data_IF_257957326014
#
_entry.id   IF_257957326014
#
_cell.length_a   1.000
_cell.length_b   1.000
_cell.length_c   1.000
_cell.angle_alpha   90.00
_cell.angle_beta   90.00
_cell.angle_gamma   90.00
#
_symmetry.space_group_name_H-M   'P 1'
#
loop_
_entity.id
_entity.type
_entity.pdbx_description
1 polymer ?
#
# COMPACT_ATOMS: atom_id res chain seq x y z
N UNK A 1 9.58 8.88 21.29
CA UNK A 1 8.49 8.51 20.40
C UNK A 1 8.55 9.52 19.00
N UNK A 2 8.34 8.36 17.71
CA UNK A 2 8.05 8.76 16.46
C UNK A 2 7.17 9.48 16.77
N UNK A 3 7.41 10.67 16.25
CA UNK A 3 6.24 11.27 15.15
C UNK A 3 5.89 10.91 14.05
N UNK A 4 5.45 10.15 13.58
CA UNK A 4 5.39 9.19 12.23
C UNK A 4 5.56 9.90 11.16
N UNK A 5 7.36 9.15 10.49
CA UNK A 5 7.17 9.84 9.12
C UNK A 5 6.40 9.99 8.18
N UNK A 6 5.48 9.43 8.30
CA UNK A 6 4.39 9.28 7.66
C UNK A 6 3.32 10.59 7.71
N UNK A 7 3.18 10.56 9.29
CA UNK A 7 2.40 12.15 9.61
C UNK A 7 3.00 13.18 9.40
N UNK A 8 4.31 13.49 8.99
CA UNK A 8 5.33 14.19 9.05
C UNK A 8 4.88 14.66 7.12
N UNK A 9 4.86 13.51 6.29
CA UNK A 9 4.87 13.53 4.87
C UNK A 9 3.52 13.81 4.35
N UNK A 10 2.26 13.53 5.13
CA UNK A 10 1.28 14.32 5.14
C UNK A 10 0.25 15.00 5.62
N UNK A 11 1.29 15.80 6.23
CA UNK A 11 1.15 17.31 7.01
C UNK A 11 1.91 18.47 5.74
N UNK A 12 2.65 17.75 4.83
CA UNK A 12 3.25 19.11 4.12
C UNK A 12 2.42 19.75 2.96
N UNK A 13 1.49 20.92 3.73
CA UNK A 13 0.64 21.86 2.92
C UNK A 13 0.87 22.25 1.62
N UNK A 14 2.99 22.57 1.50
CA UNK A 14 3.56 23.22 0.36
C UNK A 14 3.23 22.45 -0.66
N UNK A 15 3.29 21.27 -0.33
CA UNK A 15 3.69 20.16 -1.59
C UNK A 15 2.30 19.48 -2.56
N UNK A 16 2.46 19.59 -3.80
CA UNK A 16 1.59 18.85 -4.64
C UNK A 16 0.78 17.49 -3.73
N UNK A 17 -0.13 17.08 -4.01
CA UNK A 17 -1.01 15.66 -3.43
C UNK A 17 -0.22 14.53 -4.36
N UNK A 18 0.08 14.88 -5.33
CA UNK A 18 1.30 14.18 -6.18
C UNK A 18 2.77 13.36 -5.47
N UNK A 19 3.22 14.82 -5.46
CA UNK A 19 4.77 14.54 -4.23
C UNK A 19 4.51 14.09 -2.84
N UNK A 20 3.45 14.24 -2.24
CA UNK A 20 3.62 13.37 -0.84
C UNK A 20 2.81 11.97 -1.26
N UNK A 21 2.49 11.60 -2.48
CA UNK A 21 2.08 10.21 -2.57
C UNK A 21 3.13 9.49 -2.95
N UNK A 22 4.45 10.17 -3.86
CA UNK A 22 5.30 10.21 -4.39
C UNK A 22 6.29 9.72 -3.08
N UNK A 23 6.36 10.46 -2.07
CA UNK A 23 7.18 10.40 -0.87
C UNK A 23 6.30 9.41 -0.16
N UNK A 24 5.32 9.09 0.27
CA UNK A 24 5.00 7.87 0.88
C UNK A 24 4.82 6.70 -0.52
N UNK A 25 4.82 6.34 -0.94
CA UNK A 25 5.63 5.36 -2.37
C UNK A 25 6.53 4.93 -1.60
N UNK A 26 7.74 5.84 -2.12
CA UNK A 26 9.34 5.52 -1.56
C UNK A 26 9.63 5.36 -0.05
N UNK A 27 8.54 5.89 0.99
CA UNK A 27 8.73 5.65 2.21
C UNK A 27 8.30 4.15 2.36
N UNK A 28 6.89 3.23 1.98
CA UNK A 28 6.74 1.96 1.96
C UNK A 28 7.53 1.20 1.47
N UNK A 29 8.08 1.30 -0.20
CA UNK A 29 8.72 0.66 -0.41
C UNK A 29 10.01 0.47 -0.05
N UNK A 30 10.77 1.22 0.95
CA UNK A 30 11.88 1.35 1.58
C UNK A 30 11.39 0.34 2.85
N UNK A 31 10.00 0.05 3.45
CA UNK A 31 9.77 -0.62 4.41
C UNK A 31 9.50 -1.84 4.31
N UNK A 32 8.28 -2.30 2.89
CA UNK A 32 7.94 -2.99 3.06
C UNK A 32 8.49 -4.16 1.67
N UNK A 33 9.68 -3.27 0.85
CA UNK A 33 9.77 -3.84 -0.33
C UNK A 33 9.01 -3.24 -1.63
N UNK A 34 9.35 -4.00 -2.72
CA UNK A 34 8.95 -2.71 -3.66
C UNK A 34 7.52 -3.13 -4.43
N UNK A 35 7.01 -4.04 -3.76
CA UNK A 35 5.52 -4.66 -3.69
C UNK A 35 4.82 -4.06 -2.76
N UNK A 36 5.45 -2.89 -1.92
CA UNK A 36 4.02 -1.95 -1.76
C UNK A 36 3.30 -0.79 -2.63
N UNK A 37 2.17 -0.98 -2.26
CA UNK A 37 1.36 0.02 -3.26
C UNK A 37 0.28 0.77 -2.60
N UNK A 38 0.51 2.00 -2.69
CA UNK A 38 -0.11 3.24 -1.83
C UNK A 38 -1.15 3.08 -2.98
N UNK A 39 -2.64 3.11 -2.37
CA UNK A 39 -3.54 3.71 -2.75
C UNK A 39 -4.07 5.24 -2.47
N UNK A 40 -4.22 6.24 -2.87
CA UNK A 40 -4.42 6.88 -1.91
C UNK A 40 -6.22 7.95 -2.60
N UNK A 41 -7.02 8.13 -1.80
CA UNK A 41 -7.88 9.07 -1.49
C UNK A 41 -7.72 10.15 -1.63
N UNK A 42 -8.67 10.83 -3.08
CA UNK A 42 -8.52 12.10 -3.57
C UNK A 42 -9.78 12.25 -4.51
N UNK A 43 -11.10 13.26 -3.67
CA UNK A 43 -12.01 13.43 -3.75
C UNK A 43 -13.01 12.06 -3.53
N UNK A 44 -13.62 11.60 -4.60
CA UNK A 44 -14.74 10.51 -5.13
C UNK A 44 -13.71 9.07 -5.60
N UNK A 45 -12.50 9.25 -5.38
CA UNK A 45 -11.70 8.27 -6.23
C UNK A 45 -10.48 7.66 -5.44
N UNK A 46 -10.16 6.37 -4.97
CA UNK A 46 -8.81 6.12 -4.93
C UNK A 46 -7.36 5.94 -6.04
N UNK A 47 -6.38 6.67 -6.29
CA UNK A 47 -5.90 6.94 -7.10
C UNK A 47 -4.53 6.37 -6.47
N UNK A 48 -3.80 5.85 -7.62
CA UNK A 48 -2.37 5.34 -7.87
C UNK A 48 -1.83 6.02 -9.05
N UNK A 49 -0.43 6.48 -8.99
CA UNK A 49 0.53 6.90 -9.87
C UNK A 49 1.18 6.63 -10.27
N UNK A 50 2.35 6.82 -11.53
CA UNK A 50 3.40 6.50 -11.78
C UNK A 50 4.28 7.32 -12.39
N UNK A 51 5.86 7.68 -11.94
CA UNK A 51 6.61 8.22 -13.10
C UNK A 51 7.04 6.98 -13.47
N UNK A 52 7.51 7.40 -14.57
CA UNK A 52 8.74 6.35 -15.50
C UNK A 52 8.92 6.92 -16.81
N UNK A 53 10.05 8.08 -16.38
CA UNK A 53 10.89 8.74 -16.92
C UNK A 53 12.36 8.04 -17.09
N UNK A 54 13.49 8.98 -17.75
CA UNK A 54 14.45 8.53 -17.65
C UNK A 54 15.29 8.87 -16.19
N UNK A 55 14.87 9.89 -15.38
CA UNK A 55 15.38 10.21 -14.19
C UNK A 55 14.83 9.57 -13.22
N UNK A 56 13.70 9.15 -12.86
CA UNK A 56 12.53 8.58 -12.22
C UNK A 56 11.62 7.66 -12.56
N UNK A 57 11.83 6.01 -11.92
CA UNK A 57 10.54 5.24 -12.09
C UNK A 57 10.44 4.94 -10.55
N UNK A 58 9.57 5.33 -10.19
CA UNK A 58 8.61 5.10 -8.99
C UNK A 58 6.81 5.38 -9.64
N UNK A 59 6.56 4.21 -8.24
CA UNK A 59 5.30 3.82 -8.50
C UNK A 59 4.57 2.62 -9.49
N UNK A 60 3.36 2.17 -9.60
CA UNK A 60 2.64 1.20 -10.28
C UNK A 60 1.66 1.52 -10.89
N UNK A 61 1.26 2.36 -11.45
CA UNK A 61 -0.27 3.05 -11.91
C UNK A 61 -0.69 2.18 -13.13
N UNK A 62 0.36 1.94 -14.08
CA UNK A 62 0.27 0.93 -15.15
C UNK A 62 0.17 -0.11 -15.10
N UNK A 63 0.95 -1.14 -14.06
CA UNK A 63 1.05 -2.47 -13.32
C UNK A 63 -0.67 -2.50 -12.83
N UNK A 64 -1.00 -1.60 -12.10
CA UNK A 64 -2.29 -1.69 -11.89
C UNK A 64 -3.55 -1.34 -12.31
N UNK A 65 -3.38 -0.83 -13.70
CA UNK A 65 -4.58 -0.09 -14.23
C UNK A 65 -4.67 -1.37 -15.53
N UNK A 66 -3.44 -2.35 -15.52
CA UNK A 66 -3.57 -3.51 -16.28
C UNK A 66 -4.35 -4.73 -15.21
N UNK A 67 -3.82 -5.12 -14.43
CA UNK A 67 -4.39 -6.13 -13.47
C UNK A 67 -5.56 -5.85 -13.20
N UNK A 68 -6.29 -4.43 -12.96
CA UNK A 68 -7.72 -4.02 -12.50
C UNK A 68 -8.33 -4.18 -13.95
N UNK A 69 -8.12 -4.20 -15.16
CA UNK A 69 -8.46 -3.60 -16.20
C UNK A 69 -9.13 -2.30 -16.45
N UNK A 70 -8.53 -1.65 -15.85
CA UNK A 70 -9.24 0.25 -15.76
C UNK A 70 -7.75 0.55 -16.38
N UNK A 71 -8.82 2.02 -16.58
CA UNK A 71 -7.93 3.23 -18.12
C UNK A 71 -7.14 3.56 -17.49
N UNK A 72 -5.85 3.70 -18.02
CA UNK A 72 -4.43 4.85 -17.70
C UNK A 72 -4.47 5.74 -18.15
N UNK A 73 -4.71 6.81 -17.65
CA UNK A 73 -4.44 8.14 -18.38
C UNK A 73 -3.23 8.70 -17.54
N UNK A 74 -3.34 10.20 -17.35
CA UNK A 74 -2.31 11.20 -16.83
C UNK A 74 -3.15 12.40 -16.47
N UNK A 75 -2.58 13.25 -15.28
CA UNK A 75 -3.19 13.45 -14.35
C UNK A 75 -3.49 14.70 -15.08
N UNK A 76 -2.75 15.49 -16.26
CA UNK A 76 -3.39 16.06 -17.28
C UNK A 76 -3.20 15.89 -18.81
N UNK A 77 -3.81 15.31 -19.35
CA UNK A 77 -4.50 15.15 -20.53
C UNK A 77 -3.48 15.77 -21.94
N UNK A 78 -3.36 17.06 -21.44
CA UNK A 78 -2.45 18.28 -22.14
C UNK A 78 -1.14 17.96 -22.40
N UNK A 79 -0.50 17.38 -20.92
CA UNK A 79 1.09 17.70 -21.18
C UNK A 79 1.65 16.08 -21.55
N UNK A 80 1.85 16.29 -22.10
CA UNK A 80 2.31 14.74 -22.61
C UNK A 80 3.81 14.23 -21.86
N UNK A 81 4.33 15.26 -21.03
CA UNK A 81 5.23 14.59 -20.25
C UNK A 81 5.32 14.17 -19.42
N UNK A 82 5.75 13.16 -18.93
CA UNK A 82 5.37 12.32 -17.45
C UNK A 82 6.76 12.35 -16.46
N UNK A 83 6.17 13.35 -15.14
CA UNK A 83 6.73 13.76 -14.60
C UNK A 83 6.25 13.88 -13.21
N UNK A 84 6.92 14.31 -11.48
CA UNK A 84 5.70 14.21 -10.19
C UNK A 84 4.73 15.20 -10.17
N UNK A 85 4.57 16.42 -11.47
CA UNK A 85 3.26 17.31 -11.66
C UNK A 85 2.54 16.78 -12.22
N UNK A 86 2.14 15.64 -13.53
CA UNK A 86 2.01 15.48 -13.99
C UNK A 86 2.59 13.50 -14.31
N UNK A 87 1.93 12.90 -13.63
CA UNK A 87 2.21 11.24 -13.61
C UNK A 87 1.06 10.35 -14.46
N UNK A 88 1.71 9.38 -14.51
CA UNK A 88 0.72 8.54 -15.42
C UNK A 88 -0.28 8.25 -14.00
N UNK A 89 -1.97 8.15 -14.54
CA UNK A 89 -2.60 7.91 -13.16
C UNK A 89 -3.93 6.50 -13.25
N UNK A 90 -4.15 6.07 -12.47
CA UNK A 90 -5.02 5.04 -12.27
C UNK A 90 -5.90 5.21 -11.51
N UNK A 91 -7.33 5.29 -11.39
CA UNK A 91 -7.74 5.09 -10.43
C UNK A 91 -9.19 4.57 -10.50
N UNK A 92 -10.22 4.08 -8.98
CA UNK A 92 -11.30 3.50 -9.35
C UNK A 92 -12.13 3.96 -7.77
N UNK A 93 -13.39 4.59 -8.18
CA UNK A 93 -14.51 4.72 -7.25
C UNK A 93 -14.49 4.43 -6.01
N UNK A 94 -14.47 5.17 -4.94
CA UNK A 94 -14.32 4.77 -3.68
C UNK A 94 -15.44 4.21 -3.06
N UNK A 95 -16.64 4.26 -4.21
CA UNK A 95 -17.95 3.20 -4.10
C UNK A 95 -17.77 1.59 -4.19
N UNK A 96 -16.63 1.93 -4.86
CA UNK A 96 -16.34 0.49 -5.24
C UNK A 96 -14.78 0.11 -4.84
N UNK A 97 -13.94 0.69 -3.71
CA UNK A 97 -12.71 0.25 -3.50
C UNK A 97 -12.72 -1.35 -3.04
N UNK A 98 -13.14 -2.01 -2.33
CA UNK A 98 -13.84 -3.39 -1.73
C UNK A 98 -13.65 -4.17 -2.39
N UNK A 99 -14.44 -4.23 -3.86
CA UNK A 99 -14.21 -4.90 -5.08
C UNK A 99 -12.79 -4.69 -5.58
N UNK A 100 -11.82 -3.96 -5.78
CA UNK A 100 -11.19 -3.71 -6.31
C UNK A 100 -9.66 -4.38 -5.35
N UNK A 101 -10.00 -3.94 -4.40
CA UNK A 101 -9.18 -3.84 -2.99
C UNK A 101 -8.86 -6.26 -3.05
N UNK A 102 -10.32 -6.70 -2.81
CA UNK A 102 -9.87 -8.45 -3.36
C UNK A 102 -8.91 -8.53 -4.58
N UNK A 103 -9.47 -8.09 -5.33
CA UNK A 103 -8.82 -8.12 -6.52
C UNK A 103 -7.33 -8.46 -6.87
N UNK A 104 -6.78 -7.01 -5.75
CA UNK A 104 -5.20 -6.82 -5.89
C UNK A 104 -4.51 -7.91 -4.35
N UNK A 105 -5.53 -8.29 -2.97
CA UNK A 105 -5.10 -9.26 -2.27
C UNK A 105 -4.74 -10.57 -2.97
N UNK A 106 -5.79 -11.20 -3.98
CA UNK A 106 -5.86 -12.42 -4.32
C UNK A 106 -4.87 -12.08 -5.10
N UNK A 107 -3.86 -11.79 -5.77
CA UNK A 107 -2.46 -11.56 -6.16
C UNK A 107 -1.55 -12.46 -5.16
N UNK A 108 -1.97 -12.23 -3.70
CA UNK A 108 -0.82 -12.43 -2.84
C UNK A 108 0.39 -12.07 -3.10
N UNK A 109 0.49 -10.82 -3.47
CA UNK A 109 1.65 -9.78 -4.41
C UNK A 109 1.84 -8.50 -3.07
N UNK A 110 1.05 -7.96 -3.29
CA UNK A 110 0.79 -6.49 -2.74
C UNK A 110 0.71 -6.30 -1.36
N UNK A 111 1.63 -5.55 -0.80
CA UNK A 111 1.04 -5.08 0.64
C UNK A 111 0.85 -3.56 0.33
N UNK A 112 -0.43 -3.20 0.76
CA UNK A 112 -1.01 -2.57 0.12
C UNK A 112 -1.94 -0.82 1.41
N UNK A 113 -1.41 0.09 1.15
CA UNK A 113 -1.56 0.80 1.53
C UNK A 113 -2.25 1.49 1.63
N UNK A 114 -3.51 1.69 2.00
CA UNK A 114 -5.28 2.66 2.40
C UNK A 114 -4.59 3.86 2.64
N UNK A 115 -4.83 4.97 2.33
CA UNK A 115 -4.45 6.83 2.72
C UNK A 115 -5.96 7.36 2.84
N UNK A 116 -6.59 7.51 3.70
CA UNK A 116 -8.28 8.07 3.37
C UNK A 116 -8.02 9.81 3.87
N UNK A 117 -9.21 9.99 3.69
CA UNK A 117 -9.03 11.68 3.78
C UNK A 117 -10.52 12.01 4.96
N UNK A 118 -10.14 12.97 6.00
CA UNK A 118 -11.34 12.96 6.77
C UNK A 118 -11.32 14.64 6.78
N UNK A 119 -12.68 15.28 6.69
CA UNK A 119 -13.15 16.80 7.37
C UNK A 119 -13.42 16.75 5.77
N UNK A 120 -14.22 18.41 5.88
CA UNK A 120 -14.47 19.39 5.21
C UNK A 120 -13.71 20.40 4.33
N UNK A 121 -14.01 20.80 3.20
CA UNK A 121 -12.91 21.58 2.52
C UNK A 121 -12.99 23.07 3.57
N UNK A 122 -11.97 23.77 3.70
CA UNK A 122 -11.05 23.80 3.23
C UNK A 122 -9.76 22.90 4.25
N UNK A 123 -10.55 22.11 5.44
CA UNK A 123 -9.74 22.18 6.40
C UNK A 123 -9.54 20.44 6.30
N UNK A 124 -9.12 19.66 5.23
CA UNK A 124 -8.90 18.57 4.75
C UNK A 124 -7.64 17.47 5.34
N UNK A 125 -7.60 16.48 6.48
CA UNK A 125 -6.61 15.82 7.22
C UNK A 125 -6.55 14.04 6.31
N UNK A 126 -5.61 13.90 5.78
CA UNK A 126 -5.16 12.71 5.43
C UNK A 126 -4.30 11.86 6.48
N UNK A 127 -4.45 10.37 6.29
CA UNK A 127 -4.27 9.81 7.19
C UNK A 127 -4.33 8.21 6.63
N UNK A 128 -3.15 7.77 7.03
CA UNK A 128 -3.42 6.11 6.70
C UNK A 128 -4.21 5.14 7.82
N UNK A 129 -5.37 4.48 6.55
CA UNK A 129 -6.07 3.90 7.28
C UNK A 129 -5.99 2.51 7.63
N UNK A 130 -5.29 1.67 6.70
CA UNK A 130 -5.35 0.36 6.82
C UNK A 130 -3.78 -0.19 5.75
N UNK A 131 -3.18 -1.06 6.10
CA UNK A 131 -1.87 -1.71 6.01
C UNK A 131 -2.39 -3.09 5.68
N UNK A 132 -2.24 -3.47 4.32
CA UNK A 132 -3.24 -4.90 3.72
C UNK A 132 -2.06 -5.24 3.52
N UNK A 133 -1.26 -6.69 4.26
CA UNK A 133 -0.53 -7.71 3.83
C UNK A 133 -1.20 -8.75 3.01
N UNK A 134 -0.52 -9.74 2.73
CA UNK A 134 -1.10 -11.26 2.10
C UNK A 134 -1.14 -11.74 3.28
N UNK A 135 -0.54 -12.15 4.22
CA UNK A 135 -0.50 -12.51 5.48
C UNK A 135 -1.59 -12.36 6.47
N UNK A 136 -1.85 -10.79 6.18
CA UNK A 136 -3.04 -9.92 7.46
C UNK A 136 -4.51 -9.68 6.97
N UNK A 137 -4.83 -10.21 5.70
CA UNK A 137 -5.67 -10.00 4.63
C UNK A 137 -6.91 -10.86 5.92
N UNK A 138 -7.33 -10.03 7.35
CA UNK A 138 -8.69 -10.49 7.66
C UNK A 138 -10.19 -10.33 6.15
N UNK A 139 -10.45 -9.27 6.05
CA UNK A 139 -11.35 -9.30 5.46
C UNK A 139 -11.97 -9.40 3.66
N UNK A 140 -11.00 -10.11 3.25
CA UNK A 140 -10.87 -10.63 2.21
C UNK A 140 -10.56 -11.91 1.66
N UNK A 141 -10.82 -12.90 2.80
CA UNK A 141 -10.57 -14.59 2.53
C UNK A 141 -11.05 -14.83 1.53
N UNK A 142 -10.70 -15.27 0.58
CA UNK A 142 -11.92 -15.72 -0.87
C UNK A 142 -11.80 -17.46 -0.36
N UNK A 143 -10.59 -18.10 0.07
CA UNK A 143 -10.57 -19.21 0.48
C UNK A 143 -11.00 -19.67 1.86
N UNK A 144 -11.24 -20.99 2.47
CA UNK A 144 -11.36 -21.23 3.68
C UNK A 144 -10.09 -22.18 4.13
N UNK A 145 -9.11 -21.77 3.66
CA UNK A 145 -7.81 -21.77 3.42
C UNK A 145 -7.13 -21.38 4.39
N UNK A 146 -6.25 -21.71 5.72
CA UNK A 146 -5.37 -21.06 7.07
C UNK A 146 -4.60 -19.77 6.32
N UNK A 147 -4.87 -18.80 6.94
CA UNK A 147 -3.54 -17.65 6.43
C UNK A 147 -2.90 -17.30 7.76
N UNK A 148 -2.29 -17.71 7.73
CA UNK A 148 -0.82 -17.99 8.88
C UNK A 148 0.27 -16.85 8.98
N UNK A 149 0.68 -16.15 10.14
CA UNK A 149 1.56 -15.02 10.16
C UNK A 149 2.58 -15.88 10.44
N UNK A 150 3.65 -16.24 10.10
CA UNK A 150 4.96 -17.12 10.88
C UNK A 150 6.27 -15.75 11.51
N UNK A 151 6.23 -16.20 12.75
CA UNK A 151 7.71 -15.26 13.15
C UNK A 151 8.44 -16.62 13.54
N UNK A 152 9.57 -16.53 13.30
CA UNK A 152 10.63 -17.56 13.40
C UNK A 152 11.85 -16.53 14.09
N UNK A 153 12.31 -17.21 15.25
CA UNK A 153 13.29 -16.77 16.19
C UNK A 153 14.49 -17.57 16.47
N UNK A 154 15.65 -17.32 15.59
CA UNK A 154 16.66 -18.60 15.77
C UNK A 154 18.16 -17.64 16.03
N UNK A 155 18.27 -18.75 17.29
CA UNK A 155 19.27 -18.74 18.70
C UNK A 155 20.49 -19.56 18.28
N UNK A 156 21.66 -19.17 18.57
CA UNK A 156 22.99 -20.01 18.53
C UNK A 156 23.67 -19.48 19.85
N UNK A 157 23.59 -21.12 20.41
CA UNK A 157 24.58 -20.87 21.56
C UNK A 157 25.82 -22.01 21.99
N UNK A 158 26.92 -21.11 21.42
CA UNK A 158 28.47 -22.74 21.39
C UNK A 158 28.04 -23.55 20.07
N UNK A 159 27.92 -23.03 19.24
CA UNK A 159 27.61 -23.92 17.92
C UNK A 159 26.54 -24.71 17.75
N UNK A 160 25.60 -24.64 18.86
CA UNK A 160 24.13 -25.51 19.07
C UNK A 160 22.92 -24.17 18.50
N UNK A 161 22.29 -25.05 17.65
CA UNK A 161 21.05 -23.91 17.07
C UNK A 161 20.19 -24.20 17.61
N UNK A 162 18.84 -23.20 18.42
CA UNK A 162 17.22 -23.76 18.60
C UNK A 162 16.67 -22.13 17.73
N UNK A 163 15.71 -23.25 17.73
CA UNK A 163 14.32 -22.47 16.72
C UNK A 163 13.40 -22.47 17.48
N UNK A 164 13.15 -21.50 17.88
CA UNK A 164 11.19 -20.70 17.99
C UNK A 164 10.60 -20.32 17.36
N UNK A 165 9.01 -21.24 17.14
CA UNK A 165 8.07 -20.36 16.11
C UNK A 165 6.91 -19.95 16.53
N UNK A 166 6.74 -18.78 16.33
CA UNK A 166 5.14 -18.76 16.68
C UNK A 166 4.01 -18.74 15.53
N UNK A 167 3.14 -18.92 15.24
CA UNK A 167 2.24 -18.79 14.27
C UNK A 167 0.94 -18.32 14.63
N UNK A 168 0.38 -17.36 14.04
CA UNK A 168 -1.05 -16.78 13.99
C UNK A 168 -1.76 -16.73 12.72
N UNK A 169 -2.92 -17.46 12.82
CA UNK A 169 -4.16 -17.32 12.03
C UNK A 169 -4.76 -15.69 12.35
N UNK A 170 -4.83 -14.78 11.83
CA UNK A 170 -5.21 -13.78 12.25
C UNK A 170 -6.86 -13.43 12.22
N UNK A 171 -7.44 -14.29 10.83
CA UNK A 171 -8.91 -14.40 10.75
C UNK A 171 -9.76 -14.88 11.69
N UNK A 172 -9.14 -16.22 12.25
CA UNK A 172 -9.55 -17.17 13.44
C UNK A 172 -9.46 -17.05 14.27
N UNK A 173 -8.03 -16.39 15.16
CA UNK A 173 -6.57 -16.54 16.16
C UNK A 173 -6.46 -17.33 16.18
N UNK A 174 -6.21 -18.43 15.77
CA UNK A 174 -5.96 -19.63 15.85
C UNK A 174 -4.33 -19.32 16.14
N UNK A 175 -3.79 -19.82 17.25
CA UNK A 175 -2.30 -19.60 17.57
C UNK A 175 -1.39 -20.72 17.79
N UNK A 176 -0.30 -20.73 17.54
CA UNK A 176 0.89 -22.30 17.57
C UNK A 176 1.95 -21.28 18.27
N UNK A 177 2.47 -21.81 19.19
CA UNK A 177 3.76 -21.68 19.84
C UNK A 177 4.91 -22.92 19.97
N UNK A 178 6.11 -22.69 19.51
CA UNK A 178 6.81 -24.17 19.84
C UNK A 178 8.03 -23.22 19.86
N UNK A 179 9.31 -23.86 20.87
CA UNK A 179 10.63 -23.48 21.31
C UNK A 179 11.51 -25.14 21.26
#
# INVERSE_FOLDING_TARGET
MLVDKITEILSQKKKLLTEIYFDLQLHFEEKYGKDALVLMEIGTFFEVYEVNNDEMKVGKAKEIAELLNIQLTRKSKAILENSVSNPLLAGVPAVSLDRYLSRLIDTKKYTIIVVKQKGEMPNIKRYVSNIISPGTNFEYLNEPTENNIVSLLIDENAGIYSVGYAAIDVSTGKTICNE
#
